data_IF_942226688482
#
_entry.id   IF_942226688482
#
_cell.length_a   1.000
_cell.length_b   1.000
_cell.length_c   1.000
_cell.angle_alpha   90.00
_cell.angle_beta   90.00
_cell.angle_gamma   90.00
#
_symmetry.space_group_name_H-M   'P 1'
#
loop_
_entity.id
_entity.type
_entity.pdbx_description
1 polymer ?
#
# COMPACT_ATOMS: atom_id res chain seq x y z
N UNK A 1 -1.90 -1.49 -14.20
CA UNK A 1 -0.33 -1.82 -14.13
C UNK A 1 0.46 -0.90 -15.98
N UNK A 2 0.17 -1.01 -16.85
CA UNK A 2 0.83 -1.00 -17.86
C UNK A 2 0.85 0.78 -17.69
N UNK A 3 0.03 1.38 -18.15
CA UNK A 3 -0.02 2.84 -17.99
C UNK A 3 0.21 3.26 -16.54
N UNK A 4 0.76 3.17 -15.79
CA UNK A 4 1.45 3.06 -14.42
C UNK A 4 2.80 3.37 -14.82
N UNK A 5 3.52 2.15 -15.07
CA UNK A 5 4.32 1.60 -15.62
C UNK A 5 4.88 2.66 -17.40
N UNK A 6 4.63 3.70 -17.62
CA UNK A 6 4.92 4.75 -18.70
C UNK A 6 4.85 5.89 -17.92
N UNK A 7 4.01 6.06 -16.89
CA UNK A 7 3.54 7.52 -16.41
C UNK A 7 4.85 7.31 -15.74
N UNK A 8 5.37 6.74 -14.87
CA UNK A 8 6.41 6.33 -14.23
C UNK A 8 7.96 6.50 -14.94
N UNK A 9 7.81 6.24 -15.84
CA UNK A 9 9.00 6.60 -17.34
C UNK A 9 9.73 5.54 -17.33
N UNK A 10 8.95 4.43 -17.27
CA UNK A 10 9.71 2.88 -17.73
C UNK A 10 9.63 2.81 -19.10
N UNK A 11 10.52 2.79 -20.16
CA UNK A 11 11.07 2.59 -21.34
C UNK A 11 9.30 1.23 -22.08
N UNK A 12 9.46 1.93 -23.12
CA UNK A 12 8.19 0.87 -23.74
C UNK A 12 8.41 -0.44 -24.34
N UNK A 13 9.76 -0.57 -24.29
CA UNK A 13 10.50 -2.57 -24.99
C UNK A 13 10.20 -2.94 -23.55
N UNK A 14 10.43 -1.91 -22.32
CA UNK A 14 10.61 -3.61 -20.81
C UNK A 14 8.85 -3.24 -20.62
N UNK A 15 8.37 -2.40 -20.91
CA UNK A 15 6.89 -2.50 -20.21
C UNK A 15 6.33 -3.65 -21.64
N UNK A 16 6.73 -3.80 -22.73
CA UNK A 16 6.12 -4.58 -23.84
C UNK A 16 6.40 -5.76 -23.12
N UNK A 17 7.85 -5.93 -22.87
CA UNK A 17 8.63 -7.15 -22.47
C UNK A 17 7.62 -7.33 -21.25
N UNK A 18 7.68 -6.82 -20.05
CA UNK A 18 6.87 -7.46 -18.78
C UNK A 18 5.09 -7.72 -19.25
N UNK A 19 4.45 -7.20 -20.12
CA UNK A 19 3.20 -7.26 -20.50
C UNK A 19 3.11 -8.91 -21.54
N UNK A 20 4.13 -9.46 -22.11
CA UNK A 20 3.91 -10.48 -22.83
C UNK A 20 4.74 -11.69 -21.77
N UNK A 21 5.39 -11.61 -21.06
CA UNK A 21 5.60 -12.22 -19.77
C UNK A 21 3.96 -12.64 -18.79
N UNK A 22 3.12 -11.47 -18.88
CA UNK A 22 1.83 -11.91 -17.95
C UNK A 22 0.80 -12.03 -18.90
N UNK A 23 1.13 -12.09 -20.20
CA UNK A 23 -0.17 -12.34 -21.18
C UNK A 23 -0.42 -13.81 -21.05
N UNK A 24 -1.53 -14.43 -21.18
CA UNK A 24 -1.80 -15.82 -20.92
C UNK A 24 -1.65 -16.63 -20.02
N UNK A 25 -1.58 -16.02 -18.43
CA UNK A 25 -0.89 -16.88 -17.62
C UNK A 25 -1.99 -17.99 -17.08
N UNK A 26 -1.38 -18.82 -17.23
CA UNK A 26 -2.27 -20.07 -16.88
C UNK A 26 -1.61 -20.94 -15.23
N UNK A 27 -3.01 -20.70 -14.22
CA UNK A 27 -2.30 -21.71 -13.27
C UNK A 27 -3.07 -23.00 -12.86
N UNK A 28 -2.62 -23.67 -12.15
CA UNK A 28 -3.41 -25.08 -11.37
C UNK A 28 -2.93 -25.04 -9.67
N UNK A 29 -3.66 -25.42 -9.13
CA UNK A 29 -3.57 -25.81 -7.58
C UNK A 29 -3.50 -27.35 -7.16
N UNK A 30 -2.21 -27.83 -6.90
CA UNK A 30 -2.20 -28.86 -6.09
C UNK A 30 -2.89 -28.82 -4.56
N UNK A 31 -3.85 -30.04 -4.42
CA UNK A 31 -4.56 -30.75 -3.32
C UNK A 31 -4.03 -31.55 -2.49
N UNK A 32 -4.42 -31.99 -1.68
CA UNK A 32 -4.11 -33.30 -1.21
C UNK A 32 -5.00 -34.40 -1.77
N UNK A 33 -6.13 -33.76 -2.70
CA UNK A 33 -7.08 -34.77 -3.33
C UNK A 33 -6.27 -34.77 -4.61
N UNK A 34 -5.55 -34.35 -5.51
CA UNK A 34 -5.33 -34.16 -6.64
C UNK A 34 -4.98 -32.63 -6.79
N UNK A 35 -4.94 -32.20 -8.28
CA UNK A 35 -4.39 -31.37 -9.20
C UNK A 35 -5.85 -30.77 -9.67
N UNK A 36 -6.32 -29.39 -10.09
CA UNK A 36 -7.08 -28.70 -10.58
C UNK A 36 -6.96 -28.77 -11.74
N UNK A 37 -8.11 -28.17 -12.59
CA UNK A 37 -7.79 -27.82 -13.67
C UNK A 37 -7.38 -26.59 -13.95
N UNK A 38 -7.11 -26.62 -15.39
CA UNK A 38 -6.10 -25.53 -15.53
C UNK A 38 -6.97 -24.22 -15.78
N UNK A 39 -6.95 -22.88 -14.98
CA UNK A 39 -7.54 -21.84 -15.03
C UNK A 39 -7.02 -20.25 -15.64
N UNK A 40 -7.35 -19.11 -16.00
CA UNK A 40 -6.90 -18.29 -16.28
C UNK A 40 -6.23 -17.46 -15.47
N UNK A 41 -5.39 -16.65 -15.07
CA UNK A 41 -4.71 -15.34 -14.48
C UNK A 41 -5.10 -14.14 -14.83
N UNK A 42 -6.21 -13.60 -14.61
CA UNK A 42 -6.61 -12.18 -15.35
C UNK A 42 -6.04 -11.11 -14.74
N UNK A 43 -5.45 -11.19 -13.10
CA UNK A 43 -5.32 -10.36 -12.62
C UNK A 43 -4.29 -10.33 -11.57
N UNK A 44 -3.72 -9.53 -11.02
CA UNK A 44 -1.91 -9.69 -9.64
C UNK A 44 -0.90 -9.97 -10.30
N UNK A 45 -0.10 -10.12 -9.87
CA UNK A 45 1.42 -10.35 -10.44
C UNK A 45 1.82 -11.92 -9.11
N UNK A 46 2.40 -12.26 -10.25
CA UNK A 46 2.93 -13.72 -9.58
C UNK A 46 3.80 -13.57 -7.97
N UNK A 47 3.36 -15.12 -7.33
CA UNK A 47 3.85 -15.04 -6.28
C UNK A 47 5.07 -15.55 -6.28
N UNK A 48 6.68 -15.41 -5.49
CA UNK A 48 7.55 -15.87 -5.79
C UNK A 48 8.37 -15.47 -6.83
N UNK A 49 8.06 -14.42 -7.93
CA UNK A 49 8.75 -14.16 -8.93
C UNK A 49 9.58 -12.83 -8.50
N UNK A 50 11.14 -12.82 -8.87
CA UNK A 50 11.49 -11.59 -8.69
C UNK A 50 11.00 -9.82 -9.20
N UNK A 51 10.40 -10.35 -9.67
CA UNK A 51 9.66 -8.47 -10.29
C UNK A 51 8.60 -8.45 -9.11
N UNK A 52 7.92 -9.07 -8.66
CA UNK A 52 6.40 -8.97 -8.09
C UNK A 52 6.97 -7.98 -6.96
N UNK A 53 7.99 -7.96 -6.48
CA UNK A 53 7.92 -6.75 -5.11
C UNK A 53 8.32 -5.43 -5.67
N UNK A 54 8.97 -5.42 -6.87
CA UNK A 54 9.44 -4.65 -7.77
C UNK A 54 8.31 -3.55 -8.36
N UNK A 55 7.37 -4.38 -9.36
CA UNK A 55 6.15 -4.50 -9.24
C UNK A 55 5.22 -4.05 -8.41
N UNK A 56 4.95 -4.35 -7.10
CA UNK A 56 4.35 -3.80 -5.82
C UNK A 56 4.77 -2.62 -5.73
N UNK A 57 6.20 -2.22 -5.66
CA UNK A 57 6.49 -0.95 -4.61
C UNK A 57 6.32 -0.17 -5.99
N UNK A 58 6.52 0.22 -7.26
CA UNK A 58 6.06 1.01 -8.44
C UNK A 58 4.28 1.52 -8.21
N UNK A 59 3.48 0.22 -7.75
CA UNK A 59 2.09 0.66 -7.47
C UNK A 59 2.19 1.35 -6.48
N UNK A 60 2.45 1.03 -5.04
CA UNK A 60 2.73 1.33 -3.82
C UNK A 60 3.25 3.33 -4.34
N UNK A 61 3.86 3.31 -4.96
CA UNK A 61 4.52 4.59 -5.27
C UNK A 61 3.70 5.37 -6.00
N UNK A 62 3.05 5.28 -7.10
CA UNK A 62 2.23 5.54 -7.74
C UNK A 62 0.74 5.87 -7.02
N UNK A 63 0.31 5.43 -5.88
CA UNK A 63 -0.95 5.91 -5.32
C UNK A 63 -0.60 6.76 -4.10
N UNK A 64 1.04 6.73 -3.94
CA UNK A 64 1.13 7.42 -3.16
C UNK A 64 1.40 8.89 -3.23
N UNK A 65 1.99 9.32 -4.37
CA UNK A 65 2.06 10.38 -5.53
C UNK A 65 0.72 11.03 -5.56
N UNK A 66 0.06 10.02 -6.44
CA UNK A 66 -1.93 10.15 -6.24
C UNK A 66 -2.29 10.96 -5.07
N UNK A 67 -2.07 10.28 -4.47
CA UNK A 67 -2.79 10.94 -2.56
C UNK A 67 -1.98 11.82 -1.96
N UNK A 68 -0.70 12.51 -2.63
CA UNK A 68 -0.42 13.92 -1.79
C UNK A 68 -1.63 15.07 -1.42
N UNK A 69 -1.41 15.33 -0.63
CA UNK A 69 -2.15 16.42 -0.08
C UNK A 69 -1.34 17.42 -0.33
N UNK A 70 -1.95 18.73 -1.41
CA UNK A 70 -1.01 20.01 -1.54
C UNK A 70 -0.68 20.81 -0.29
N UNK A 71 0.12 20.69 -0.39
CA UNK A 71 0.87 21.80 0.73
C UNK A 71 1.55 20.77 1.97
N UNK A 72 2.10 21.47 2.75
CA UNK A 72 3.67 21.31 3.69
C UNK A 72 2.43 20.67 5.02
N UNK A 73 1.61 20.39 4.84
CA UNK A 73 0.17 19.77 6.13
C UNK A 73 0.26 18.37 6.77
N UNK A 74 0.90 17.21 5.56
CA UNK A 74 0.44 16.34 5.31
C UNK A 74 1.86 15.43 5.63
N UNK A 75 2.19 14.97 6.74
CA UNK A 75 3.34 14.27 6.93
C UNK A 75 4.21 14.97 8.78
N UNK A 76 5.06 14.29 9.29
CA UNK A 76 5.72 14.94 10.46
C UNK A 76 7.34 15.84 9.79
N UNK A 77 8.03 16.06 10.56
CA UNK A 77 9.08 16.66 9.75
C UNK A 77 10.28 16.21 11.01
N UNK A 78 11.18 15.84 10.11
CA UNK A 78 12.12 14.83 10.57
C UNK A 78 13.52 15.77 10.19
N UNK A 79 14.53 16.12 10.33
CA UNK A 79 15.61 16.44 10.19
C UNK A 79 15.37 17.73 8.78
N UNK A 80 14.24 17.97 9.19
CA UNK A 80 14.19 19.49 7.91
C UNK A 80 13.51 18.66 6.60
N UNK A 81 13.26 17.25 6.64
CA UNK A 81 12.29 16.20 6.11
C UNK A 81 10.82 16.05 6.27
N UNK A 82 10.33 16.61 5.35
CA UNK A 82 8.42 16.07 5.68
C UNK A 82 8.15 14.50 5.34
N UNK A 83 7.97 13.80 6.26
CA UNK A 83 7.56 12.03 5.74
C UNK A 83 6.45 12.00 6.21
N UNK A 84 5.50 11.49 5.45
CA UNK A 84 4.12 11.11 5.95
C UNK A 84 3.86 10.02 5.25
N UNK A 85 4.67 8.90 5.20
CA UNK A 85 4.74 7.33 5.03
C UNK A 85 6.05 6.73 5.08
N UNK A 86 5.73 5.51 5.94
CA UNK A 86 7.05 4.63 5.62
C UNK A 86 6.31 3.27 4.74
N UNK A 87 6.85 2.27 4.52
CA UNK A 87 6.67 1.27 3.51
C UNK A 87 7.65 0.21 3.82
N UNK A 88 7.11 -1.01 3.51
CA UNK A 88 7.64 -2.03 3.90
C UNK A 88 6.86 -3.25 3.61
N UNK A 89 7.08 -3.81 2.12
CA UNK A 89 5.77 -4.91 1.10
C UNK A 89 4.96 -4.26 1.51
N UNK A 90 3.80 -4.46 1.98
CA UNK A 90 2.33 -4.45 2.07
C UNK A 90 2.06 -3.17 3.35
N UNK A 91 2.52 -3.29 4.05
CA UNK A 91 2.68 -2.80 5.24
C UNK A 91 2.91 -1.22 4.94
N UNK A 92 1.78 -0.25 5.38
CA UNK A 92 2.35 1.33 5.02
C UNK A 92 1.74 1.81 6.24
N UNK A 93 2.61 2.59 6.43
CA UNK A 93 2.48 3.19 8.33
C UNK A 93 2.54 4.72 7.05
N UNK A 94 1.37 5.70 7.88
CA UNK A 94 0.90 6.72 7.20
C UNK A 94 0.97 7.88 8.71
N UNK A 95 1.44 9.37 8.18
CA UNK A 95 1.97 10.09 9.45
C UNK A 95 1.65 11.35 9.29
N UNK A 96 1.22 12.19 10.33
CA UNK A 96 0.56 13.52 10.62
C UNK A 96 0.46 13.98 11.53
N UNK A 97 0.92 15.16 11.73
CA UNK A 97 1.20 16.26 12.73
C UNK A 97 -0.73 16.23 13.28
N UNK A 98 -1.66 16.23 12.77
CA UNK A 98 -2.99 16.18 12.85
C UNK A 98 -3.81 15.05 12.29
N UNK A 99 -4.71 14.88 13.47
CA UNK A 99 -6.22 13.53 12.70
C UNK A 99 -6.50 14.22 11.77
N UNK A 100 -6.59 14.98 11.88
CA UNK A 100 -7.66 15.70 10.20
C UNK A 100 -7.07 15.45 9.11
N UNK A 101 -5.00 15.59 9.11
CA UNK A 101 -4.68 15.25 7.95
C UNK A 101 -4.28 13.95 7.67
N UNK A 102 -4.03 12.88 8.80
CA UNK A 102 -4.13 11.83 8.53
C UNK A 102 -5.13 11.07 8.32
N UNK A 103 -6.83 11.67 8.53
CA UNK A 103 -7.89 10.56 8.18
C UNK A 103 -7.96 11.37 6.60
N UNK A 104 -7.37 12.70 6.01
CA UNK A 104 -8.13 12.73 4.57
C UNK A 104 -6.96 11.80 4.05
N UNK A 105 -5.60 11.79 4.49
CA UNK A 105 -4.48 11.38 3.71
C UNK A 105 -5.06 9.61 3.71
N UNK A 106 -5.44 9.03 4.67
CA UNK A 106 -5.70 7.30 4.49
C UNK A 106 -7.03 7.71 3.52
N UNK A 107 -7.95 8.39 3.34
CA UNK A 107 -9.37 8.51 2.69
C UNK A 107 -8.33 8.46 1.30
N UNK A 108 -7.90 9.81 0.53
CA UNK A 108 -7.37 9.53 0.11
C UNK A 108 -6.48 8.26 -0.57
N UNK A 109 -5.25 7.81 0.45
CA UNK A 109 -4.82 6.51 -0.01
C UNK A 109 -5.79 5.32 -0.33
N UNK A 110 -7.17 5.31 0.29
CA UNK A 110 -7.76 4.13 -0.01
C UNK A 110 -8.55 4.57 -1.27
N UNK A 111 -8.87 5.26 -1.96
CA UNK A 111 -9.39 6.03 -3.14
C UNK A 111 -8.47 5.71 -4.02
N UNK A 112 -7.37 6.43 -4.12
CA UNK A 112 -6.44 5.91 -4.87
C UNK A 112 -5.87 4.56 -5.19
N UNK A 113 -5.75 3.59 -3.91
CA UNK A 113 -6.01 2.01 -3.83
C UNK A 113 -6.67 1.63 -5.01
N UNK A 114 -8.05 1.83 -4.77
CA UNK A 114 -8.95 1.57 -5.09
C UNK A 114 -9.19 1.55 -6.66
N UNK A 115 -8.80 2.35 -7.40
CA UNK A 115 -8.81 2.58 -8.59
C UNK A 115 -7.56 1.95 -9.65
N UNK A 116 -6.45 1.49 -8.28
CA UNK A 116 -5.67 0.13 -8.80
C UNK A 116 -5.92 -0.99 -9.05
N UNK A 117 -7.21 -1.15 -8.00
CA UNK A 117 -7.93 -2.47 -7.68
C UNK A 117 -6.97 -3.52 -6.25
N UNK A 118 -6.89 -2.43 -5.75
CA UNK A 118 -6.67 -2.62 -4.56
C UNK A 118 -7.08 -2.27 -3.28
N UNK A 119 -7.56 -2.90 -1.81
CA UNK A 119 -7.97 -3.24 -1.34
C UNK A 119 -7.67 -2.49 0.27
N UNK A 120 -7.81 -1.56 0.79
CA UNK A 120 -7.27 -1.46 2.55
C UNK A 120 -8.22 -2.35 3.56
N UNK A 121 -7.22 -3.18 4.02
CA UNK A 121 -7.57 -3.64 5.00
C UNK A 121 -7.47 -2.96 6.74
N UNK A 122 -9.26 -2.57 6.92
CA UNK A 122 -9.85 -1.97 7.86
C UNK A 122 -9.25 -2.54 9.28
N UNK A 123 -9.88 -4.09 9.13
CA UNK A 123 -9.14 -5.11 10.27
C UNK A 123 -7.46 -4.57 10.51
N UNK A 124 -6.95 -4.49 9.52
CA UNK A 124 -5.58 -4.87 9.90
C UNK A 124 -5.10 -3.65 10.19
N UNK A 125 -5.69 -2.48 9.79
CA UNK A 125 -5.43 -0.85 10.29
C UNK A 125 -5.09 -0.63 11.09
N UNK A 126 -4.60 -0.06 12.04
CA UNK A 126 -4.23 0.55 13.30
C UNK A 126 -4.08 1.98 13.34
N UNK A 127 -4.04 2.85 14.66
CA UNK A 127 -4.06 3.98 14.84
C UNK A 127 -3.33 4.26 16.20
N UNK A 128 -2.17 5.26 16.06
CA UNK A 128 -1.15 5.40 17.26
C UNK A 128 -1.33 6.90 17.20
N UNK A 129 -1.70 7.84 18.60
CA UNK A 129 -1.31 8.97 18.43
C UNK A 129 -0.51 9.61 19.49
N UNK A 130 0.09 10.33 19.96
CA UNK A 130 0.60 10.69 21.19
C UNK A 130 -0.55 11.56 22.61
N UNK A 131 -1.81 11.74 21.53
CA UNK A 131 -2.88 12.50 22.62
C UNK A 131 -4.02 11.16 22.67
N UNK A 132 -4.57 11.06 23.73
CA UNK A 132 -5.51 10.05 23.60
C UNK A 132 -7.04 9.98 22.29
N UNK A 133 -6.84 9.09 21.58
CA UNK A 133 -7.87 8.90 20.90
C UNK A 133 -9.25 8.42 21.25
N UNK A 134 -10.36 9.05 21.46
CA UNK A 134 -11.48 8.16 22.15
C UNK A 134 -12.43 7.12 21.71
N UNK A 135 -12.30 7.51 19.40
CA UNK A 135 -12.85 6.73 18.45
C UNK A 135 -12.08 7.51 17.43
N UNK A 136 -11.80 6.12 16.12
CA UNK A 136 -11.29 6.48 15.28
C UNK A 136 -12.41 5.59 14.11
N UNK A 137 -12.81 5.73 13.47
CA UNK A 137 -13.60 5.15 12.30
C UNK A 137 -13.25 5.64 11.00
N UNK A 138 -13.58 4.49 10.18
CA UNK A 138 -13.05 4.53 8.41
C UNK A 138 -14.66 4.06 8.33
N UNK A 139 -15.35 4.66 7.28
CA UNK A 139 -16.77 4.52 6.53
C UNK A 139 -17.82 3.66 7.71
N UNK A 140 -17.69 4.17 9.29
CA UNK A 140 -18.34 3.48 9.96
C UNK A 140 -17.82 2.12 10.53
N UNK A 141 -16.55 1.70 9.98
CA UNK A 141 -15.68 0.56 11.17
C UNK A 141 -15.08 1.33 11.99
N UNK A 142 -14.65 0.82 12.87
CA UNK A 142 -13.79 0.82 14.11
C UNK A 142 -12.82 0.43 13.89
N UNK A 143 -11.52 1.51 14.13
CA UNK A 143 -9.83 1.26 13.83
C UNK A 143 -9.65 1.17 14.94
N UNK A 144 -8.98 0.19 15.35
CA UNK A 144 -7.92 -0.11 16.35
C UNK A 144 -6.55 0.97 17.54
N UNK A 145 -6.97 1.19 18.09
CA UNK A 145 -6.12 2.38 18.80
C UNK A 145 -5.37 1.63 19.61
N UNK A 146 -3.78 2.00 19.28
CA UNK A 146 -2.97 1.12 19.93
C UNK A 146 -1.78 1.93 20.55
N UNK A 147 -1.23 1.47 21.59
CA UNK A 147 -0.10 2.60 22.41
C UNK A 147 1.43 1.78 21.51
N UNK A 148 1.59 1.06 20.71
CA UNK A 148 2.48 0.47 20.27
C UNK A 148 2.19 -0.53 18.54
N UNK A 149 2.96 -0.72 17.86
CA UNK A 149 2.70 -1.33 16.65
C UNK A 149 4.37 -1.69 16.01
N UNK A 150 4.36 -2.79 15.33
CA UNK A 150 5.51 -3.32 14.80
C UNK A 150 5.22 -3.23 13.30
N UNK A 151 6.00 -2.53 12.69
CA UNK A 151 6.57 -2.79 11.34
C UNK A 151 7.77 -3.80 11.30
N UNK A 152 6.82 -4.64 10.01
CA UNK A 152 8.02 -5.83 9.48
C UNK A 152 9.43 -5.29 9.66
N UNK A 153 10.27 -5.56 9.78
CA UNK A 153 11.85 -4.89 9.51
C UNK A 153 11.74 -3.82 10.54
N UNK A 154 11.44 -2.97 11.29
CA UNK A 154 11.16 -2.36 12.47
C UNK A 154 11.16 -2.91 13.99
N UNK A 155 11.86 -2.52 14.86
CA UNK A 155 12.02 -3.06 16.35
C UNK A 155 11.23 -1.52 16.77
N UNK A 156 9.79 -1.49 17.61
CA UNK A 156 9.49 -0.53 18.20
C UNK A 156 9.46 0.60 17.67
N UNK A 157 8.62 0.96 17.05
CA UNK A 157 8.15 1.93 16.99
C UNK A 157 7.08 2.80 18.26
N UNK A 158 7.88 3.63 19.10
CA UNK A 158 6.71 4.37 20.16
C UNK A 158 6.59 5.38 19.93
N UNK A 159 5.52 6.35 20.61
CA UNK A 159 5.17 7.81 20.02
C UNK A 159 6.66 8.11 20.98
N UNK A 160 6.74 9.37 20.60
CA UNK A 160 7.70 10.22 21.36
C UNK A 160 7.15 11.26 22.24
N UNK A 161 7.47 11.13 23.46
CA UNK A 161 7.03 12.03 24.61
C UNK A 161 7.16 13.12 24.62
#
# INVERSE_FOLDING_TARGET
>A
MWKILIEMGIPDHLTCLLRNLYAGQEATVRTGHGTTDWFQIGKGVRQACILSPCLLNLYAEDIMQNARLDGSQAGIRIARRNISNFRYADDTTLMAEKEEYLKRLLMKVKEESEKVGLKLSIQNTKIMASSPITSWQIEGDKVEAVNKFYLLGLQNLQPCN
#
